data_IF_257215632528
#
_entry.id   IF_257215632528
#
_cell.length_a   1.000
_cell.length_b   1.000
_cell.length_c   1.000
_cell.angle_alpha   90.00
_cell.angle_beta   90.00
_cell.angle_gamma   90.00
#
_symmetry.space_group_name_H-M   'P 1'
#
loop_
_entity.id
_entity.type
_entity.pdbx_description
1 polymer ?
#
# COMPACT_ATOMS: atom_id res chain seq x y z
N UNK A 1 10.50 -16.56 -28.51
CA UNK A 1 9.69 -16.17 -28.06
C UNK A 1 10.27 -15.21 -26.94
N UNK A 2 9.27 -13.96 -26.82
CA UNK A 2 9.16 -12.56 -26.10
C UNK A 2 9.79 -13.07 -24.52
N UNK A 3 10.37 -12.32 -23.77
CA UNK A 3 10.97 -12.85 -22.42
C UNK A 3 11.34 -12.04 -21.50
N UNK A 4 10.64 -11.55 -20.41
CA UNK A 4 10.85 -10.84 -19.37
C UNK A 4 11.57 -11.04 -18.25
N UNK A 5 12.52 -10.35 -17.53
CA UNK A 5 12.68 -10.63 -16.12
C UNK A 5 12.52 -9.63 -15.00
N UNK A 6 11.11 -10.30 -14.52
CA UNK A 6 10.57 -9.65 -13.28
C UNK A 6 11.33 -9.72 -11.86
N UNK A 7 11.96 -8.51 -11.48
CA UNK A 7 12.64 -8.44 -10.04
C UNK A 7 11.88 -8.13 -8.89
N UNK A 8 11.30 -8.99 -7.62
CA UNK A 8 10.75 -8.88 -6.69
C UNK A 8 9.52 -9.54 -7.22
N UNK A 9 8.70 -10.59 -5.94
CA UNK A 9 7.47 -10.93 -6.49
C UNK A 9 6.68 -10.34 -4.67
N UNK A 10 6.67 -9.24 -4.80
CA UNK A 10 5.97 -8.33 -4.22
C UNK A 10 4.19 -7.71 -4.68
N UNK A 11 3.58 -7.16 -4.37
CA UNK A 11 2.35 -6.70 -4.96
C UNK A 11 2.37 -6.32 -6.57
N UNK A 12 3.43 -5.48 -7.02
CA UNK A 12 3.78 -5.27 -8.22
C UNK A 12 4.35 -6.27 -9.01
N UNK A 13 5.27 -6.63 -8.81
CA UNK A 13 6.06 -7.80 -9.45
C UNK A 13 5.08 -9.25 -9.93
N UNK A 14 4.47 -9.34 -8.82
CA UNK A 14 3.10 -10.52 -9.01
C UNK A 14 2.19 -10.29 -9.55
N UNK A 15 1.75 -9.02 -10.61
CA UNK A 15 0.71 -8.37 -10.55
C UNK A 15 1.51 -8.14 -12.34
N UNK A 16 2.40 -7.74 -12.57
CA UNK A 16 3.58 -7.64 -13.55
C UNK A 16 3.43 -8.81 -14.41
N UNK A 17 4.08 -10.07 -13.68
CA UNK A 17 4.26 -11.31 -13.97
C UNK A 17 3.26 -12.09 -14.70
N UNK A 18 2.44 -11.43 -13.60
CA UNK A 18 0.66 -12.16 -14.32
C UNK A 18 0.25 -11.56 -15.71
N UNK A 19 0.21 -10.14 -15.59
CA UNK A 19 -0.18 -9.08 -16.89
C UNK A 19 0.77 -9.48 -18.05
N UNK A 20 2.05 -9.85 -17.90
CA UNK A 20 2.42 -10.36 -19.34
C UNK A 20 2.52 -11.48 -19.38
N UNK A 21 2.47 -12.72 -18.54
CA UNK A 21 1.98 -14.24 -18.92
C UNK A 21 0.78 -14.46 -19.64
N UNK A 22 -0.18 -13.48 -19.28
CA UNK A 22 -1.66 -13.27 -19.54
C UNK A 22 -1.42 -13.31 -21.24
N UNK A 23 -0.71 -12.30 -21.90
CA UNK A 23 0.02 -12.10 -22.73
C UNK A 23 0.69 -12.53 -23.61
N UNK A 24 0.66 -14.07 -23.35
CA UNK A 24 1.60 -14.67 -23.93
C UNK A 24 3.37 -14.70 -23.96
N UNK A 25 3.65 -14.03 -22.88
CA UNK A 25 5.41 -13.14 -22.68
C UNK A 25 5.57 -14.12 -21.46
N UNK A 26 6.85 -15.06 -22.21
CA UNK A 26 7.21 -15.77 -20.75
C UNK A 26 8.17 -14.73 -19.90
N UNK A 27 7.97 -15.15 -18.16
CA UNK A 27 8.11 -14.32 -17.45
C UNK A 27 9.49 -15.23 -16.42
N UNK A 28 10.61 -14.72 -16.30
CA UNK A 28 11.36 -15.13 -15.59
C UNK A 28 10.88 -13.87 -13.81
N UNK A 29 10.19 -14.38 -12.80
CA UNK A 29 10.39 -14.02 -12.36
C UNK A 29 11.44 -13.84 -11.09
N UNK A 30 12.08 -13.32 -10.74
CA UNK A 30 13.19 -13.27 -8.99
C UNK A 30 12.61 -12.92 -8.23
N UNK A 31 12.68 -13.70 -7.17
CA UNK A 31 12.81 -13.85 -5.87
C UNK A 31 13.79 -14.14 -4.75
N UNK A 32 14.06 -13.11 -3.76
CA UNK A 32 15.26 -13.39 -2.86
C UNK A 32 14.14 -13.97 -1.86
N UNK A 33 13.56 -14.11 -1.68
CA UNK A 33 12.69 -14.86 -0.52
C UNK A 33 12.89 -16.60 -1.17
N UNK A 34 12.94 -17.53 -0.10
CA UNK A 34 13.06 -17.44 1.32
C UNK A 34 14.33 -17.43 1.58
N UNK A 35 15.81 -17.38 0.54
CA UNK A 35 16.78 -17.69 0.91
C UNK A 35 17.06 -16.04 1.57
N UNK A 36 16.71 -15.16 0.96
CA UNK A 36 16.85 -13.56 2.02
C UNK A 36 15.20 -12.86 2.48
N UNK A 37 15.32 -12.75 3.83
CA UNK A 37 14.34 -11.79 4.01
C UNK A 37 14.40 -10.70 4.42
N UNK A 38 13.27 -9.60 4.07
CA UNK A 38 13.50 -8.49 4.73
C UNK A 38 13.44 -8.22 6.02
N UNK A 39 13.47 -6.76 6.71
CA UNK A 39 13.36 -6.90 8.10
C UNK A 39 11.35 -6.68 8.59
N UNK A 40 11.04 -6.46 7.07
CA UNK A 40 9.33 -6.50 7.38
C UNK A 40 8.35 -7.54 6.88
N UNK A 41 9.38 -8.34 5.96
CA UNK A 41 8.76 -10.24 5.65
C UNK A 41 9.05 -11.10 6.91
N UNK A 42 8.31 -11.99 6.95
CA UNK A 42 7.92 -13.08 7.72
C UNK A 42 7.35 -14.49 6.95
N UNK A 43 7.17 -14.42 5.82
CA UNK A 43 6.85 -15.66 5.30
C UNK A 43 7.42 -15.46 3.72
N UNK A 44 7.83 -16.61 2.92
CA UNK A 44 8.16 -17.02 1.70
C UNK A 44 7.16 -16.74 0.50
N UNK A 45 5.90 -16.01 1.15
CA UNK A 45 4.60 -15.91 0.22
C UNK A 45 5.11 -14.85 -0.53
N UNK A 46 4.45 -14.70 -1.76
CA UNK A 46 4.28 -14.03 -3.03
C UNK A 46 3.06 -12.71 -2.11
N UNK A 47 3.31 -11.35 -2.56
CA UNK A 47 2.44 -9.92 -2.11
C UNK A 47 2.14 -9.46 -0.49
N UNK A 48 3.49 -10.17 -0.21
CA UNK A 48 3.19 -10.22 1.54
C UNK A 48 2.95 -8.80 1.91
N UNK A 49 1.73 -8.63 2.72
CA UNK A 49 1.13 -7.44 3.40
C UNK A 49 1.95 -6.80 4.82
N UNK A 50 2.70 -5.85 4.37
CA UNK A 50 3.83 -5.69 5.44
C UNK A 50 3.24 -5.00 6.44
N UNK A 51 2.64 -3.66 6.47
CA UNK A 51 2.52 -2.90 7.34
C UNK A 51 0.57 -2.84 7.09
N UNK A 52 -0.20 -3.51 7.14
CA UNK A 52 -1.42 -3.28 7.20
C UNK A 52 -2.46 -4.71 6.17
N UNK A 53 -2.97 -4.89 6.73
CA UNK A 53 -4.07 -6.15 6.08
C UNK A 53 -5.39 -5.31 5.08
N UNK A 54 -5.04 -4.06 5.15
CA UNK A 54 -6.02 -2.99 4.23
C UNK A 54 -5.25 -2.65 3.33
N UNK A 55 -6.09 -2.78 2.22
CA UNK A 55 -6.14 -2.08 0.58
C UNK A 55 -7.30 -0.50 0.43
N UNK A 56 -7.53 0.22 2.08
CA UNK A 56 -7.80 1.19 1.90
C UNK A 56 -9.79 1.44 1.89
N UNK A 57 -9.94 2.33 1.56
CA UNK A 57 -11.62 2.55 1.23
C UNK A 57 -12.44 1.90 0.31
N UNK A 58 -13.23 1.31 0.08
CA UNK A 58 -13.64 0.36 -0.93
C UNK A 58 -14.79 0.84 -1.58
N UNK A 59 -15.19 2.03 -1.20
CA UNK A 59 -16.39 2.81 -2.06
C UNK A 59 -15.94 3.90 -3.11
N UNK A 60 -17.15 4.10 -4.29
CA UNK A 60 -16.03 4.68 -5.52
C UNK A 60 -16.55 6.47 -5.21
N UNK A 61 -16.95 6.85 -3.89
CA UNK A 61 -16.22 8.21 -3.28
C UNK A 61 -15.32 8.39 -3.00
N UNK A 62 -14.20 7.52 -2.90
CA UNK A 62 -12.83 7.44 -2.72
C UNK A 62 -12.13 7.42 -3.86
N UNK A 63 -10.69 8.03 -3.83
CA UNK A 63 -10.50 7.59 -5.17
C UNK A 63 -9.49 6.19 -5.31
N UNK A 64 -9.29 5.27 -4.15
CA UNK A 64 -8.31 4.56 -4.19
C UNK A 64 -9.66 3.21 -4.41
N UNK A 65 -10.66 3.72 -4.09
CA UNK A 65 -11.72 2.85 -4.38
C UNK A 65 -12.10 2.50 -6.23
N UNK A 66 -12.32 4.15 -6.38
CA UNK A 66 -11.90 3.86 -8.00
C UNK A 66 -10.68 3.00 -8.30
N UNK A 67 -9.85 3.39 -7.85
CA UNK A 67 -8.47 2.80 -8.59
C UNK A 67 -8.80 0.93 -8.64
N UNK A 68 -9.30 0.50 -7.02
CA UNK A 68 -9.51 -0.71 -7.63
C UNK A 68 -10.62 -1.46 -8.63
N UNK A 69 -11.81 -0.49 -8.52
CA UNK A 69 -12.33 -0.73 -9.24
C UNK A 69 -11.92 -0.52 -11.08
N UNK A 70 -11.39 0.32 -11.29
CA UNK A 70 -10.75 0.38 -12.57
C UNK A 70 -9.68 -1.17 -12.85
N UNK A 71 -9.24 -1.40 -12.15
CA UNK A 71 -8.34 -2.30 -12.06
C UNK A 71 -8.64 -4.08 -11.49
N UNK A 72 -9.98 -3.80 -11.56
CA UNK A 72 -10.75 -5.27 -11.29
C UNK A 72 -11.24 -4.95 -12.45
N UNK A 73 -11.91 -4.62 -13.23
CA UNK A 73 -12.45 -4.41 -14.49
C UNK A 73 -11.46 -4.44 -15.41
N UNK A 74 -10.28 -4.21 -15.56
CA UNK A 74 -9.06 -4.41 -16.34
C UNK A 74 -8.88 -5.94 -15.98
N UNK A 75 -9.19 -6.78 -14.96
CA UNK A 75 -8.14 -8.25 -15.05
C UNK A 75 -7.01 -8.22 -14.26
N UNK A 76 -7.22 -7.61 -13.22
CA UNK A 76 -6.20 -7.36 -11.82
C UNK A 76 -6.36 -8.74 -11.05
N UNK A 77 -4.67 -9.56 -11.29
CA UNK A 77 -5.05 -10.21 -10.34
C UNK A 77 -4.67 -10.10 -8.79
N UNK A 78 -4.05 -9.14 -8.45
CA UNK A 78 -3.68 -9.16 -6.72
C UNK A 78 -5.40 -8.26 -6.23
N UNK A 79 -6.46 -7.94 -7.29
CA UNK A 79 -7.62 -7.19 -7.31
C UNK A 79 -8.95 -8.75 -6.74
N UNK A 80 -8.79 -9.26 -7.80
CA UNK A 80 -9.52 -10.62 -7.99
C UNK A 80 -9.07 -11.61 -6.86
N UNK A 81 -7.60 -11.66 -5.89
CA UNK A 81 -7.54 -12.88 -4.87
C UNK A 81 -7.86 -11.76 -3.66
N UNK A 82 -7.72 -10.18 -3.47
CA UNK A 82 -8.53 -9.64 -2.56
C UNK A 82 -9.74 -9.68 -2.59
N UNK A 83 -10.71 -9.53 -3.43
CA UNK A 83 -11.69 -10.07 -3.14
C UNK A 83 -12.19 -11.43 -2.61
N UNK A 84 -11.45 -12.42 -3.25
CA UNK A 84 -11.46 -13.85 -2.37
C UNK A 84 -11.34 -13.98 -1.31
N UNK A 85 -10.33 -13.07 -0.67
CA UNK A 85 -9.98 -13.20 0.30
C UNK A 85 -10.22 -12.23 1.48
N UNK A 86 -11.68 -11.36 1.27
CA UNK A 86 -12.01 -10.36 1.96
C UNK A 86 -12.21 -10.48 3.57
N UNK A 87 -11.93 -9.82 4.45
CA UNK A 87 -12.75 -9.75 6.04
C UNK A 87 -13.48 -8.56 5.96
N UNK A 88 -14.53 -8.59 6.98
CA UNK A 88 -15.12 -7.81 7.15
C UNK A 88 -14.28 -6.48 8.14
N UNK A 89 -14.53 -5.42 7.61
CA UNK A 89 -13.73 -4.28 7.78
C UNK A 89 -14.21 -2.80 7.56
N UNK A 90 -15.53 -2.57 7.98
CA UNK A 90 -16.83 -1.70 7.38
C UNK A 90 -16.70 -1.00 6.19
N UNK A 91 -16.37 0.27 5.43
CA UNK A 91 -16.14 0.97 4.36
C UNK A 91 -14.60 0.51 4.11
N UNK A 92 -13.67 -0.32 4.06
CA UNK A 92 -12.46 -0.63 3.58
C UNK A 92 -12.60 -1.84 3.07
N UNK A 93 -11.57 -2.44 1.83
CA UNK A 93 -11.04 -3.52 1.37
C UNK A 93 -10.16 -4.27 2.74
N UNK A 94 -10.62 -5.04 3.07
CA UNK A 94 -9.31 -5.80 3.90
C UNK A 94 -9.58 -6.88 3.57
N UNK A 95 -8.30 -7.85 4.00
CA UNK A 95 -8.08 -9.08 3.59
C UNK A 95 -7.64 -10.17 4.53
N UNK A 96 -8.16 -11.54 4.88
CA UNK A 96 -6.81 -12.47 5.43
C UNK A 96 -5.45 -12.36 4.78
N UNK A 97 -4.81 -11.77 5.63
CA UNK A 97 -3.33 -11.39 5.25
C UNK A 97 -2.52 -12.54 4.78
N UNK A 98 -2.70 -13.92 5.48
CA UNK A 98 -1.85 -14.81 4.73
C UNK A 98 -2.76 -15.35 3.58
N UNK A 99 -4.26 -15.37 3.64
CA UNK A 99 -5.02 -16.32 2.27
C UNK A 99 -4.51 -15.41 1.57
N UNK A 100 -4.65 -14.24 2.07
CA UNK A 100 -4.26 -13.34 0.49
C UNK A 100 -2.96 -13.66 -0.22
N UNK A 101 -2.28 -13.57 0.34
CA UNK A 101 -0.95 -13.78 -0.12
C UNK A 101 -0.18 -15.22 -0.21
N UNK A 102 -0.87 -16.44 -0.01
CA UNK A 102 -0.69 -17.49 -0.18
C UNK A 102 -1.50 -17.56 -1.33
N UNK A 103 -3.33 -17.26 -2.02
CA UNK A 103 -3.96 -17.56 -2.99
C UNK A 103 -2.70 -16.76 -4.24
N UNK A 104 -2.16 -15.40 -4.20
CA UNK A 104 -1.34 -15.08 -4.95
C UNK A 104 -0.51 -15.90 -5.48
N UNK A 105 0.59 -16.83 -4.25
CA UNK A 105 1.83 -17.47 -4.47
C UNK A 105 1.31 -18.62 -5.20
N UNK A 106 0.08 -19.00 -4.97
CA UNK A 106 -0.64 -20.17 -5.65
C UNK A 106 -0.56 -20.39 -7.71
N UNK A 107 -1.68 -19.12 -7.55
CA UNK A 107 -1.57 -18.07 -8.55
C UNK A 107 -0.87 -17.89 -9.92
N UNK A 108 0.36 -17.44 -9.09
CA UNK A 108 1.85 -17.05 -9.70
C UNK A 108 2.83 -17.96 -10.77
N UNK A 109 2.40 -18.99 -9.31
CA UNK A 109 3.85 -20.24 -9.44
C UNK A 109 2.44 -20.85 -10.54
N UNK A 110 1.25 -21.53 -10.58
CA UNK A 110 0.54 -22.21 -11.33
C UNK A 110 0.35 -21.80 -13.09
N UNK A 111 0.83 -21.00 -13.06
CA UNK A 111 1.23 -20.44 -14.68
C UNK A 111 1.45 -20.68 -15.11
N UNK A 112 2.03 -21.53 -16.51
CA UNK A 112 3.13 -22.14 -17.12
C UNK A 112 3.98 -21.31 -17.72
N UNK A 113 3.49 -20.08 -17.91
CA UNK A 113 4.98 -19.15 -18.66
C UNK A 113 5.39 -18.24 -18.00
N UNK A 114 5.20 -18.59 -16.49
CA UNK A 114 6.18 -17.54 -15.11
C UNK A 114 6.83 -18.80 -14.83
N UNK A 115 8.25 -18.38 -14.68
CA UNK A 115 9.54 -19.49 -13.85
C UNK A 115 10.38 -18.40 -12.63
N UNK A 116 9.55 -19.16 -11.19
CA UNK A 116 9.79 -18.72 -10.21
C UNK A 116 11.46 -18.71 -10.49
N UNK A 117 12.56 -17.77 -10.04
CA UNK A 117 13.31 -18.31 -9.74
C UNK A 117 14.32 -17.70 -8.45
N UNK A 118 14.60 -18.79 -7.04
CA UNK A 118 14.97 -17.97 -5.92
C UNK A 118 16.51 -17.23 -6.05
N UNK A 119 16.72 -17.00 -5.08
CA UNK A 119 18.27 -15.67 -4.76
C UNK A 119 17.88 -14.51 -5.07
N UNK A 120 18.77 -13.84 -4.55
CA UNK A 120 18.98 -12.03 -4.69
C UNK A 120 19.39 -12.02 -5.76
N UNK A 121 18.81 -11.08 -6.34
CA UNK A 121 19.73 -10.02 -7.68
C UNK A 121 20.44 -8.85 -7.47
N UNK A 122 21.51 -9.25 -7.53
CA UNK A 122 22.56 -7.72 -7.28
C UNK A 122 22.70 -7.28 -8.67
N UNK A 123 22.89 -7.63 -9.60
CA UNK A 123 22.97 -7.07 -10.87
C UNK A 123 21.98 -6.82 -11.58
N UNK A 124 21.64 -5.83 -12.60
CA UNK A 124 20.89 -6.37 -14.18
C UNK A 124 20.30 -7.37 -15.03
N UNK A 125 19.57 -8.12 -15.09
CA UNK A 125 19.97 -9.31 -15.99
C UNK A 125 19.72 -8.76 -17.52
N UNK A 126 20.44 -9.35 -18.74
CA UNK A 126 20.02 -8.66 -19.92
C UNK A 126 19.02 -8.91 -20.28
N UNK A 127 18.53 -8.29 -21.55
CA UNK A 127 17.36 -8.09 -21.96
C UNK A 127 16.19 -7.54 -21.39
N UNK A 128 14.93 -7.37 -21.19
CA UNK A 128 14.01 -6.20 -21.24
C UNK A 128 13.98 -7.17 -19.41
N UNK A 129 13.87 -5.91 -18.89
CA UNK A 129 13.54 -6.36 -17.51
C UNK A 129 12.46 -5.15 -16.42
N UNK A 130 11.52 -5.62 -15.60
CA UNK A 130 11.29 -5.24 -14.55
C UNK A 130 11.62 -5.26 -13.19
N UNK A 131 11.79 -3.72 -12.72
CA UNK A 131 12.49 -3.84 -11.55
C UNK A 131 10.98 -3.86 -10.51
N UNK A 132 10.74 -4.47 -10.12
CA UNK A 132 9.49 -4.58 -8.87
C UNK A 132 9.88 -4.98 -6.99
N UNK A 133 11.03 -4.48 -6.47
CA UNK A 133 11.53 -4.62 -5.58
C UNK A 133 10.91 -4.53 -4.43
N UNK A 134 10.11 -2.94 -4.80
CA UNK A 134 9.92 -2.48 -3.82
C UNK A 134 10.73 -1.61 -2.89
N UNK A 135 10.08 -1.14 -1.79
CA UNK A 135 10.53 0.15 -1.00
C UNK A 135 12.02 -0.42 -0.10
N UNK A 136 12.14 -2.15 0.29
CA UNK A 136 13.10 -2.78 0.60
C UNK A 136 13.72 -3.60 -0.04
N UNK A 137 14.60 -2.87 -1.37
CA UNK A 137 15.25 -3.34 -2.39
C UNK A 137 16.08 -3.52 -1.41
N UNK A 138 17.35 -4.83 -1.72
CA UNK A 138 18.01 -5.28 -1.19
C UNK A 138 19.62 -3.74 -1.24
N UNK A 139 20.62 -3.52 -0.18
CA UNK A 139 21.63 -2.88 -0.34
C UNK A 139 22.08 -3.11 -1.72
N UNK A 140 22.59 -4.34 -2.00
CA UNK A 140 23.53 -4.63 -3.40
C UNK A 140 22.45 -4.05 -4.81
N UNK A 141 21.37 -4.32 -5.09
CA UNK A 141 20.45 -4.33 -6.09
C UNK A 141 20.67 -2.29 -5.95
N UNK A 142 20.29 -1.87 -5.03
CA UNK A 142 19.70 -0.60 -5.03
C UNK A 142 21.32 0.40 -5.26
N UNK A 143 22.29 -0.40 -4.77
CA UNK A 143 23.41 1.02 -4.91
C UNK A 143 23.74 0.68 -6.92
N UNK A 144 23.50 -0.58 -7.15
CA UNK A 144 23.71 -0.86 -8.77
C UNK A 144 22.87 0.05 -9.34
N UNK A 145 21.58 0.20 -9.11
CA UNK A 145 20.60 1.37 -9.73
C UNK A 145 20.99 2.50 -9.36
N UNK A 146 21.46 2.85 -8.18
CA UNK A 146 21.85 4.16 -8.12
C UNK A 146 22.99 4.46 -9.05
N UNK A 147 24.20 3.66 -8.65
CA UNK A 147 25.13 3.89 -10.19
C UNK A 147 25.19 4.28 -11.30
N UNK A 148 23.93 3.79 -11.68
CA UNK A 148 23.51 3.70 -13.02
C UNK A 148 22.38 4.44 -13.60
N UNK A 149 22.26 5.08 -12.11
CA UNK A 149 21.01 6.18 -12.71
C UNK A 149 21.41 7.50 -12.71
N UNK A 150 22.83 7.64 -12.19
CA UNK A 150 23.59 8.70 -12.18
C UNK A 150 23.65 9.19 -10.76
N UNK A 151 23.57 8.39 -9.88
CA UNK A 151 24.51 8.57 -8.19
C UNK A 151 23.17 8.90 -7.43
N UNK A 152 23.75 9.65 -6.17
CA UNK A 152 22.54 9.75 -4.86
C UNK A 152 21.86 11.46 -5.25
N UNK A 153 22.35 11.69 -6.35
CA UNK A 153 20.82 12.96 -6.82
C UNK A 153 19.93 12.71 -7.60
N UNK A 154 19.82 11.37 -8.43
CA UNK A 154 18.96 10.73 -8.97
C UNK A 154 17.73 9.84 -7.72
N UNK A 155 17.87 10.06 -6.70
CA UNK A 155 17.05 9.10 -5.68
C UNK A 155 17.24 9.71 -4.40
N UNK A 156 15.83 9.51 -4.20
CA UNK A 156 15.37 10.01 -2.89
C UNK A 156 14.87 8.92 -1.87
N UNK A 157 14.87 9.42 -0.59
CA UNK A 157 14.80 8.36 0.66
C UNK A 157 13.34 8.97 1.13
N UNK A 158 12.32 8.03 1.99
CA UNK A 158 11.97 8.22 3.16
C UNK A 158 11.51 7.60 4.00
N UNK A 159 11.32 7.63 5.08
CA UNK A 159 10.68 6.33 6.09
C UNK A 159 9.34 5.90 5.88
N UNK A 160 9.02 5.02 6.34
CA UNK A 160 7.78 3.98 6.46
C UNK A 160 7.54 3.10 7.58
N UNK A 161 6.74 2.96 8.25
CA UNK A 161 6.50 2.41 10.12
C UNK A 161 4.96 1.23 9.43
N UNK A 162 5.58 0.27 10.13
CA UNK A 162 4.76 -0.95 10.25
C UNK A 162 3.83 -0.86 11.84
N UNK A 163 2.76 -0.65 12.06
CA UNK A 163 1.88 -0.68 12.95
C UNK A 163 1.74 -2.10 13.67
N UNK A 164 2.10 -2.21 14.93
CA UNK A 164 2.06 -3.12 15.86
C UNK A 164 0.40 -4.77 15.69
N UNK A 165 0.86 -5.42 15.79
CA UNK A 165 -0.24 -6.85 15.90
C UNK A 165 -0.60 -7.16 17.13
N UNK A 166 -1.75 -7.25 17.92
CA UNK A 166 -2.09 -8.29 18.80
C UNK A 166 -3.24 -9.25 19.22
N UNK A 167 -3.35 -10.25 20.02
CA UNK A 167 -4.28 -11.23 19.46
C UNK A 167 -5.38 -10.37 20.34
N UNK A 168 -6.68 -11.49 20.09
CA UNK A 168 -7.91 -11.23 20.22
C UNK A 168 -8.05 -11.00 21.72
N UNK A 169 -7.71 -12.44 22.22
CA UNK A 169 -7.76 -13.11 23.43
C UNK A 169 -7.24 -12.02 24.74
N UNK A 170 -6.25 -11.61 24.48
CA UNK A 170 -5.72 -10.79 25.42
C UNK A 170 -6.41 -9.13 25.13
N UNK A 171 -7.31 -8.78 24.31
CA UNK A 171 -8.10 -7.22 24.29
C UNK A 171 -8.84 -7.38 25.10
N UNK A 172 -8.89 -6.16 26.44
CA UNK A 172 -9.84 -6.33 27.52
C UNK A 172 -11.23 -5.96 26.78
N UNK A 173 -12.43 -6.40 26.40
CA UNK A 173 -13.92 -6.21 26.22
C UNK A 173 -14.66 -5.44 27.12
N UNK A 174 -14.09 -5.58 28.38
CA UNK A 174 -14.84 -4.54 29.13
C UNK A 174 -14.55 -3.31 29.22
N UNK A 175 -13.58 -3.04 28.74
CA UNK A 175 -12.85 -2.00 28.35
C UNK A 175 -12.84 -1.27 26.93
N UNK A 176 -13.00 -2.39 25.73
CA UNK A 176 -13.07 -2.71 24.71
C UNK A 176 -14.92 -2.14 24.33
N UNK A 177 -15.02 -1.84 23.16
CA UNK A 177 -16.49 -2.26 22.52
C UNK A 177 -16.17 -2.10 20.76
N UNK A 178 -16.99 -3.05 20.21
CA UNK A 178 -17.80 -3.05 19.18
C UNK A 178 -18.38 -2.16 18.65
N UNK A 179 -17.91 -1.46 17.53
CA UNK A 179 -19.02 -0.44 16.93
C UNK A 179 -18.34 0.18 15.73
N UNK A 180 -18.71 0.28 14.56
CA UNK A 180 -18.46 1.65 13.37
C UNK A 180 -19.24 3.00 13.39
N UNK A 181 -18.49 3.76 12.79
CA UNK A 181 -18.37 5.17 13.13
C UNK A 181 -19.65 5.84 12.48
N UNK A 182 -20.14 6.48 13.06
CA UNK A 182 -21.79 6.84 12.68
C UNK A 182 -23.07 5.70 12.51
N UNK A 183 -22.49 4.62 13.13
CA UNK A 183 -23.62 3.66 12.79
C UNK A 183 -23.54 3.09 11.37
N UNK A 184 -22.71 3.11 10.95
CA UNK A 184 -22.35 3.15 9.37
C UNK A 184 -21.73 1.51 8.94
N UNK A 185 -22.58 0.68 8.25
CA UNK A 185 -21.93 -0.85 8.00
C UNK A 185 -22.14 -1.82 9.65
N UNK A 186 -21.44 -2.78 9.27
CA UNK A 186 -21.12 -3.68 10.28
C UNK A 186 -20.15 -3.16 11.50
N UNK A 187 -20.13 -3.89 12.67
CA UNK A 187 -19.11 -2.94 13.77
C UNK A 187 -18.01 -3.62 13.82
N UNK A 188 -17.29 -3.68 12.72
CA UNK A 188 -15.77 -4.63 12.50
C UNK A 188 -14.94 -4.09 13.33
N UNK A 189 -14.75 -2.93 13.99
CA UNK A 189 -14.02 -2.39 14.80
C UNK A 189 -13.85 -2.64 16.44
N UNK A 190 -12.88 -2.84 16.74
CA UNK A 190 -12.60 -2.94 18.50
C UNK A 190 -12.55 -1.31 18.43
N UNK A 191 -12.79 -0.58 19.46
CA UNK A 191 -12.64 0.69 19.91
C UNK A 191 -12.34 0.70 21.49
N UNK A 192 -11.16 1.28 21.68
CA UNK A 192 -10.68 1.38 22.91
C UNK A 192 -10.49 2.90 23.58
N UNK A 193 -11.57 3.04 23.97
CA UNK A 193 -11.58 4.41 24.82
C UNK A 193 -10.28 4.74 25.84
N UNK A 194 -10.43 5.95 25.82
CA UNK A 194 -9.73 6.58 26.57
C UNK A 194 -10.49 7.73 27.18
N UNK A 195 -10.34 8.16 28.61
CA UNK A 195 -10.71 9.09 29.23
C UNK A 195 -9.74 10.23 29.02
N UNK A 196 -10.15 11.60 29.59
CA UNK A 196 -9.08 12.49 29.27
C UNK A 196 -7.34 12.67 30.02
N UNK A 197 -7.92 11.78 31.12
CA UNK A 197 -6.51 11.85 32.08
C UNK A 197 -5.73 10.49 31.45
N UNK A 198 -6.25 9.62 31.05
CA UNK A 198 -5.57 7.92 30.67
C UNK A 198 -5.26 8.79 29.40
N UNK A 199 -5.57 9.43 28.63
CA UNK A 199 -5.26 10.18 27.41
C UNK A 199 -3.57 10.69 27.38
N UNK A 200 -3.83 11.73 28.51
CA UNK A 200 -3.06 12.54 28.50
C UNK A 200 -1.53 11.87 29.37
N UNK A 201 -2.18 10.94 30.37
CA UNK A 201 -0.99 10.35 30.69
C UNK A 201 -0.16 9.51 29.54
N UNK A 202 -1.15 8.50 28.58
CA UNK A 202 -0.45 7.90 27.35
C UNK A 202 0.22 9.14 26.71
N UNK A 203 0.02 10.14 25.66
CA UNK A 203 0.18 10.83 25.25
C UNK A 203 1.89 11.78 25.98
N UNK A 204 1.81 11.75 26.84
CA UNK A 204 3.09 12.24 27.71
C UNK A 204 3.90 11.26 27.35
N UNK A 205 3.94 10.07 28.06
CA UNK A 205 4.80 8.53 28.21
C UNK A 205 5.16 8.61 26.42
N UNK A 206 4.51 8.75 25.21
CA UNK A 206 4.38 8.17 23.91
C UNK A 206 5.10 9.80 23.63
N UNK A 207 5.48 10.64 23.89
CA UNK A 207 6.01 11.73 23.50
C UNK A 207 7.35 11.56 24.39
N UNK A 208 7.65 11.11 25.28
CA UNK A 208 9.04 10.56 25.76
C UNK A 208 9.94 9.19 25.87
N UNK A 209 8.98 8.37 25.01
CA UNK A 209 9.15 7.32 24.98
C UNK A 209 10.48 7.01 23.97
N UNK A 210 11.57 5.88 23.85
CA UNK A 210 12.56 5.07 24.09
C UNK A 210 12.25 5.03 22.45
N UNK A 211 13.08 5.64 21.29
CA UNK A 211 13.24 5.56 19.86
C UNK A 211 14.16 4.55 18.98
N UNK A 212 14.01 3.64 18.84
CA UNK A 212 15.04 3.03 17.71
C UNK A 212 15.91 3.71 16.98
N UNK A 213 17.07 3.14 16.94
CA UNK A 213 18.16 4.30 16.30
C UNK A 213 18.05 3.63 15.20
N UNK A 214 17.35 4.43 14.04
CA UNK A 214 17.56 4.59 12.74
C UNK A 214 18.59 5.45 12.14
N UNK A 215 19.52 5.21 11.59
CA UNK A 215 20.50 5.92 11.00
C UNK A 215 20.25 6.61 9.73
N UNK A 216 20.30 7.79 10.11
CA UNK A 216 19.96 8.86 8.62
C UNK A 216 18.49 9.28 8.96
N UNK A 217 17.61 9.16 9.99
CA UNK A 217 16.35 9.44 10.24
C UNK A 217 16.28 10.93 10.57
N UNK A 218 15.45 11.68 9.45
CA UNK A 218 15.06 13.24 9.61
C UNK A 218 13.11 13.37 10.07
N UNK A 219 13.26 13.42 10.83
CA UNK A 219 11.20 13.46 10.80
C UNK A 219 10.69 14.43 9.82
N UNK A 220 11.50 15.53 8.43
CA UNK A 220 11.14 15.61 7.04
C UNK A 220 10.87 14.75 6.19
N UNK A 221 11.64 13.66 6.33
CA UNK A 221 11.77 12.45 5.49
C UNK A 221 10.45 11.65 5.39
N UNK A 222 9.58 12.18 6.33
CA UNK A 222 8.80 10.67 6.75
C UNK A 222 7.50 11.28 5.67
N UNK A 223 6.84 10.18 5.54
CA UNK A 223 5.46 10.31 4.31
C UNK A 223 4.22 10.63 5.33
N UNK A 224 3.76 11.37 5.21
CA UNK A 224 2.37 11.97 6.21
C UNK A 224 1.51 10.84 6.03
N UNK A 225 1.30 9.86 4.63
CA UNK A 225 0.08 9.23 5.19
C UNK A 225 1.14 7.64 6.31
N UNK A 226 2.01 7.47 6.21
CA UNK A 226 3.12 6.69 7.50
C UNK A 226 3.72 7.21 8.45
N UNK A 227 3.29 8.49 8.73
CA UNK A 227 3.75 9.16 9.52
C UNK A 227 3.53 8.15 10.94
N UNK A 228 4.73 7.92 12.04
CA UNK A 228 4.96 7.35 13.13
C UNK A 228 4.34 8.49 14.18
N UNK A 229 3.27 7.37 15.01
CA UNK A 229 2.00 7.86 16.25
C UNK A 229 2.82 8.73 17.15
N UNK A 230 3.86 8.49 17.73
CA UNK A 230 5.16 9.71 18.88
C UNK A 230 5.38 10.58 17.70
N UNK A 231 5.60 10.77 16.42
CA UNK A 231 6.21 12.02 15.71
C UNK A 231 4.90 13.13 15.57
N UNK A 232 3.62 12.21 15.25
CA UNK A 232 2.46 12.70 15.09
C UNK A 232 1.78 13.58 16.31
N UNK A 233 2.12 12.57 17.80
CA UNK A 233 1.92 13.13 18.90
C UNK A 233 2.76 14.63 19.59
N UNK A 234 3.85 14.39 19.22
CA UNK A 234 4.83 15.44 19.06
C UNK A 234 4.25 17.28 18.72
N UNK A 235 3.44 16.73 17.59
CA UNK A 235 3.14 18.37 17.08
C UNK A 235 1.87 18.91 17.71
N UNK A 236 1.58 18.07 18.99
CA UNK A 236 0.82 18.83 19.61
C UNK A 236 -0.29 18.08 20.51
N UNK A 237 -0.27 18.06 21.77
CA UNK A 237 -1.49 17.25 22.52
C UNK A 237 -2.72 16.40 21.98
N UNK A 238 -3.38 17.71 21.14
CA UNK A 238 -4.73 17.86 20.01
C UNK A 238 -4.47 16.68 19.05
N UNK A 239 -3.33 16.43 18.48
CA UNK A 239 -3.05 15.96 17.10
C UNK A 239 -3.16 14.99 16.45
N UNK A 240 -3.47 13.81 17.71
CA UNK A 240 -4.00 12.59 17.47
C UNK A 240 -5.69 12.31 18.29
N UNK A 241 -5.77 12.94 18.49
CA UNK A 241 -7.54 13.00 18.69
C UNK A 241 -8.49 14.18 17.14
N UNK A 242 -7.30 14.47 16.43
CA UNK A 242 -8.06 15.05 15.07
C UNK A 242 -7.59 13.83 13.98
N UNK A 243 -6.54 12.93 14.64
CA UNK A 243 -5.95 12.36 13.76
C UNK A 243 -6.23 10.81 14.38
N UNK A 244 -5.62 9.54 14.36
CA UNK A 244 -5.88 8.25 14.61
C UNK A 244 -6.76 7.89 15.43
N UNK A 245 -6.62 8.71 16.70
CA UNK A 245 -7.10 8.43 18.07
C UNK A 245 -8.50 9.38 17.92
N UNK A 246 -9.32 9.82 16.81
CA UNK A 246 -10.25 10.43 16.59
C UNK A 246 -11.42 10.16 17.54
N UNK A 247 -12.40 10.25 18.92
CA UNK A 247 -13.24 9.58 18.88
C UNK A 247 -14.54 10.33 18.22
N UNK A 248 -14.70 11.10 17.10
CA UNK A 248 -15.86 11.59 16.71
C UNK A 248 -16.49 10.33 15.97
N UNK A 249 -18.16 10.44 15.99
CA UNK A 249 -19.09 9.42 15.76
C UNK A 249 -18.62 7.99 16.46
N UNK A 250 -17.92 7.97 17.14
CA UNK A 250 -18.07 6.93 18.05
C UNK A 250 -18.82 6.80 19.65
N UNK A 251 -19.72 6.43 20.13
CA UNK A 251 -20.39 6.23 20.92
C UNK A 251 -20.14 5.20 22.28
N UNK A 252 -19.73 5.10 23.18
CA UNK A 252 -19.17 3.99 24.10
C UNK A 252 -20.59 3.90 24.68
N UNK A 253 -21.27 2.29 24.21
CA UNK A 253 -21.82 1.94 24.97
C UNK A 253 -22.20 2.19 26.32
N UNK A 254 -21.16 1.96 26.98
CA UNK A 254 -21.30 1.97 28.70
C UNK A 254 -21.57 3.19 29.04
N UNK A 255 -21.37 4.26 28.57
CA UNK A 255 -21.85 5.66 28.65
C UNK A 255 -23.00 6.41 27.87
N UNK A 256 -22.99 6.05 26.89
CA UNK A 256 -23.65 6.68 25.58
C UNK A 256 -23.22 7.80 25.36
N UNK A 257 -21.62 8.39 25.14
CA UNK A 257 -20.90 9.25 25.13
C UNK A 257 -19.62 9.09 24.40
N UNK A 258 -19.71 10.41 23.75
CA UNK A 258 -18.45 9.99 22.63
C UNK A 258 -17.32 10.15 23.52
N UNK A 259 -16.06 9.31 23.28
CA UNK A 259 -15.17 9.40 24.31
C UNK A 259 -14.22 10.37 24.32
N UNK A 260 -12.99 10.55 25.11
CA UNK A 260 -11.77 11.64 25.03
C UNK A 260 -11.33 11.42 23.96
N UNK A 261 -10.43 10.05 23.62
CA UNK A 261 -9.84 9.39 22.52
C UNK A 261 -10.19 8.29 22.34
N UNK A 262 -9.84 7.42 20.95
CA UNK A 262 -10.22 5.81 20.68
C UNK A 262 -9.44 5.62 19.83
N UNK A 263 -8.82 4.60 20.45
CA UNK A 263 -7.88 3.62 19.51
C UNK A 263 -8.76 3.08 18.60
N UNK A 264 -8.60 2.62 17.67
CA UNK A 264 -9.35 1.71 16.64
C UNK A 264 -8.80 0.61 16.46
N UNK A 265 -9.17 -1.22 16.96
CA UNK A 265 -8.66 -1.95 16.40
C UNK A 265 -8.92 -2.72 15.12
N UNK A 266 -8.28 -3.29 14.13
CA UNK A 266 -8.79 -3.58 13.03
C UNK A 266 -8.21 -5.27 12.88
N UNK A 267 -9.63 -6.38 12.23
CA UNK A 267 -9.24 -7.22 12.06
C UNK A 267 -8.25 -7.60 11.00
N UNK A 268 -7.06 -8.78 11.48
CA UNK A 268 -6.31 -8.73 10.53
C UNK A 268 -6.23 -10.30 10.04
N UNK A 269 -7.19 -11.21 10.33
CA UNK A 269 -6.73 -12.45 9.54
C UNK A 269 -9.08 -13.01 9.83
N UNK A 270 -8.97 -13.30 8.29
CA UNK A 270 -10.52 -14.50 8.57
C UNK A 270 -10.87 -14.70 10.22
N UNK A 271 -10.36 -15.51 10.87
CA UNK A 271 -10.45 -16.33 12.34
C UNK A 271 -11.19 -14.86 13.24
N UNK A 272 -10.45 -13.91 12.83
CA UNK A 272 -11.16 -12.50 14.07
C UNK A 272 -10.02 -12.90 15.11
N UNK A 273 -9.06 -13.46 15.08
CA UNK A 273 -7.85 -13.96 15.88
C UNK A 273 -6.81 -12.76 16.41
N UNK A 274 -6.62 -11.94 15.32
CA UNK A 274 -5.08 -11.22 15.06
C UNK A 274 -6.42 -9.56 14.78
N UNK A 275 -5.65 -9.04 15.18
CA UNK A 275 -6.54 -7.45 15.28
C UNK A 275 -4.58 -6.21 15.29
N UNK A 276 -4.84 -5.07 14.58
CA UNK A 276 -4.06 -4.31 14.06
C UNK A 276 -4.24 -3.19 14.70
N UNK A 277 -3.41 -2.06 15.40
CA UNK A 277 -3.77 -0.80 15.84
C UNK A 277 -3.74 -0.26 14.49
N UNK A 278 -4.67 0.64 14.41
CA UNK A 278 -5.11 1.39 13.32
C UNK A 278 -4.20 2.69 13.38
N UNK A 279 -3.53 2.98 12.48
CA UNK A 279 -2.42 4.34 13.22
C UNK A 279 -1.75 4.69 14.13
N UNK A 280 -1.14 3.34 14.22
CA UNK A 280 0.02 3.49 15.02
C UNK A 280 1.00 2.54 14.82
N UNK A 281 1.51 3.07 13.42
CA UNK A 281 2.91 3.55 12.95
C UNK A 281 3.95 3.82 14.11
N UNK A 282 5.53 3.10 14.04
CA UNK A 282 5.74 3.18 15.04
C UNK A 282 7.29 3.17 15.03
N UNK A 283 8.25 3.77 15.24
CA UNK A 283 9.96 3.55 15.35
C UNK A 283 10.26 3.64 17.01
N UNK A 284 9.19 3.47 17.89
CA UNK A 284 9.73 3.17 19.09
C UNK A 284 10.25 1.79 19.16
N UNK A 285 11.24 1.81 20.35
CA UNK A 285 11.98 0.40 20.57
C UNK A 285 10.90 -0.69 21.24
N UNK A 286 10.96 -1.93 20.53
CA UNK A 286 9.84 -3.11 21.37
C UNK A 286 9.69 -2.81 23.21
N UNK A 287 10.32 -2.52 23.89
CA UNK A 287 10.04 -2.64 25.27
C UNK A 287 9.07 -1.32 25.57
N UNK A 288 9.16 -0.10 25.03
CA UNK A 288 8.51 1.56 24.98
C UNK A 288 7.18 0.94 24.56
N UNK A 289 7.50 0.43 23.03
CA UNK A 289 5.64 -0.01 22.81
C UNK A 289 4.72 -0.57 23.47
N UNK A 290 5.53 -2.14 24.25
CA UNK A 290 4.97 -2.49 25.13
C UNK A 290 4.61 -1.76 26.27
N UNK A 291 5.36 -0.80 27.10
CA UNK A 291 4.88 -0.24 28.24
C UNK A 291 3.72 0.82 27.47
N UNK A 292 4.07 1.65 26.85
CA UNK A 292 3.11 2.59 26.19
C UNK A 292 2.02 2.50 25.90
N UNK A 293 1.81 1.18 24.84
CA UNK A 293 0.15 0.92 24.16
C UNK A 293 -0.44 0.16 25.37
N UNK A 294 0.09 -0.44 26.36
CA UNK A 294 -0.63 -1.16 27.75
C UNK A 294 -0.91 -0.02 28.22
N UNK A 295 -0.77 1.45 28.32
CA UNK A 295 -1.57 2.25 29.10
C UNK A 295 -3.01 2.43 28.52
N UNK A 296 -2.99 1.97 27.44
CA UNK A 296 -4.50 2.23 26.77
C UNK A 296 -5.39 1.03 27.21
N UNK A 297 -6.84 1.49 28.17
CA UNK A 297 -7.60 0.64 28.77
C UNK A 297 -7.57 -0.81 28.67
N UNK A 298 -8.10 -1.38 27.08
CA UNK A 298 -8.39 -2.25 26.22
C UNK A 298 -7.06 -2.96 26.51
N UNK A 299 -5.64 -2.52 26.10
CA UNK A 299 -4.85 -3.46 25.73
C UNK A 299 -3.76 -3.23 26.88
N UNK A 300 -4.16 -3.17 28.45
CA UNK A 300 -3.43 -3.42 29.64
C UNK A 300 -2.58 -4.62 29.31
N UNK A 301 -3.23 -6.07 29.63
CA UNK A 301 -2.71 -7.11 29.10
C UNK A 301 -2.79 -7.55 27.65
N UNK A 302 -2.43 -6.95 26.63
CA UNK A 302 -2.36 -7.19 25.62
C UNK A 302 -1.12 -8.13 25.09
N UNK A 303 -1.78 -8.86 24.23
CA UNK A 303 -0.56 -9.70 23.58
C UNK A 303 -0.25 -9.27 22.21
N UNK A 304 1.20 -8.63 22.25
CA UNK A 304 1.46 -8.37 21.27
C UNK A 304 2.10 -9.68 20.14
N UNK A 305 1.46 -9.63 18.97
CA UNK A 305 2.08 -10.60 18.16
C UNK A 305 3.28 -10.20 17.24
N UNK A 306 3.31 -9.05 17.24
CA UNK A 306 4.26 -8.77 16.45
C UNK A 306 4.61 -6.87 16.86
N UNK A 307 5.32 -6.25 16.70
CA UNK A 307 5.82 -5.12 17.08
C UNK A 307 5.94 -4.23 16.00
N UNK A 308 5.82 -2.85 15.84
CA UNK A 308 5.61 -1.91 14.96
C UNK A 308 7.48 -1.94 14.11
N UNK A 309 7.90 -1.58 13.28
CA UNK A 309 9.07 -1.20 12.87
C UNK A 309 9.15 -0.18 12.09
N UNK A 310 10.16 1.04 11.90
CA UNK A 310 10.33 1.71 10.35
C UNK A 310 11.68 1.23 10.07
N UNK A 311 11.15 1.38 8.42
CA UNK A 311 12.13 1.11 7.43
C UNK A 311 12.43 2.20 6.52
N UNK A 312 13.79 2.66 6.16
CA UNK A 312 14.29 3.65 5.19
C UNK A 312 14.17 2.92 3.58
N UNK A 313 13.12 3.63 3.07
CA UNK A 313 12.44 3.77 1.69
C UNK A 313 13.01 4.40 0.84
N UNK A 314 13.19 4.08 -0.72
CA UNK A 314 14.39 4.57 -1.61
C UNK A 314 13.08 4.76 -2.51
N UNK A 315 13.37 6.10 -3.65
CA UNK A 315 12.56 6.43 -4.51
C UNK A 315 12.82 7.04 -5.29
N UNK A 316 12.31 7.19 -6.77
CA UNK A 316 13.09 7.76 -7.73
C UNK A 316 12.86 9.34 -8.05
N UNK A 317 13.51 9.81 -8.53
CA UNK A 317 13.18 11.06 -8.95
C UNK A 317 12.55 11.11 -10.31
N UNK A 318 11.25 10.05 -10.47
CA UNK A 318 10.07 9.29 -11.66
C UNK A 318 10.22 10.64 -13.08
N UNK A 319 9.66 12.09 -12.58
CA UNK A 319 9.46 12.95 -12.95
C UNK A 319 10.76 12.79 -14.15
N UNK A 320 11.39 13.02 -13.88
CA UNK A 320 12.98 12.92 -14.54
C UNK A 320 13.14 11.62 -15.54
N UNK A 321 13.25 10.57 -14.94
CA UNK A 321 13.66 9.29 -15.25
C UNK A 321 12.32 8.26 -16.03
N UNK A 322 10.91 8.34 -15.93
CA UNK A 322 10.58 7.36 -16.00
C UNK A 322 8.75 8.40 -17.06
N UNK A 323 9.09 7.12 -17.98
CA UNK A 323 7.92 8.10 -19.03
C UNK A 323 6.18 7.67 -17.54
N UNK A 324 5.19 7.90 -18.54
CA UNK A 324 3.96 7.54 -18.34
C UNK A 324 3.67 6.40 -17.74
N UNK A 325 4.13 4.71 -18.41
CA UNK A 325 4.09 3.52 -18.40
C UNK A 325 5.35 2.82 -17.45
N UNK A 326 5.95 4.14 -16.44
CA UNK A 326 6.58 3.95 -15.76
C UNK A 326 8.31 3.17 -16.43
N UNK A 327 8.58 3.51 -17.61
CA UNK A 327 9.64 2.62 -18.24
C UNK A 327 10.69 4.04 -18.72
N UNK A 328 11.76 3.42 -18.29
CA UNK A 328 13.39 4.51 -17.95
C UNK A 328 13.67 5.02 -19.59
N UNK A 329 13.09 6.17 -19.69
CA UNK A 329 13.77 7.32 -20.71
C UNK A 329 14.77 6.72 -21.29
N UNK A 330 15.63 6.72 -20.74
CA UNK A 330 16.95 7.17 -21.34
C UNK A 330 17.53 5.34 -21.74
N UNK A 331 16.65 4.28 -20.58
CA UNK A 331 17.00 2.91 -21.20
C UNK A 331 15.45 1.99 -21.62
N UNK A 332 14.94 2.00 -22.30
CA UNK A 332 13.34 1.28 -22.86
C UNK A 332 12.69 0.00 -22.17
N UNK A 333 14.57 -0.70 -22.22
CA UNK A 333 14.24 -2.02 -21.93
C UNK A 333 14.16 -2.39 -20.21
N UNK A 334 13.70 -1.42 -19.47
CA UNK A 334 13.81 -1.38 -18.10
C UNK A 334 12.63 -0.40 -17.38
N UNK A 335 11.99 -1.22 -17.00
CA UNK A 335 10.69 -0.82 -16.19
C UNK A 335 11.11 -0.55 -14.60
N UNK A 336 10.39 -0.15 -14.16
CA UNK A 336 9.98 0.24 -12.49
C UNK A 336 8.78 -0.15 -12.13
N UNK A 337 8.26 -0.54 -10.72
CA UNK A 337 7.11 -0.15 -10.61
C UNK A 337 7.10 -0.84 -8.88
N UNK A 338 5.93 -0.25 -8.24
CA UNK A 338 6.03 -0.20 -6.67
C UNK A 338 6.33 1.10 -6.52
N UNK A 339 6.26 1.44 -4.75
CA UNK A 339 6.41 2.79 -4.36
C UNK A 339 8.02 3.54 -4.59
N UNK A 340 9.06 2.57 -5.38
CA UNK A 340 10.20 3.15 -5.71
C UNK A 340 9.75 3.97 -7.08
N UNK A 341 8.61 4.25 -7.55
CA UNK A 341 8.65 5.30 -8.48
C UNK A 341 8.35 6.21 -7.84
N UNK A 342 8.08 6.35 -6.47
CA UNK A 342 6.91 6.99 -5.97
C UNK A 342 5.27 7.61 -6.15
N UNK A 343 4.91 6.31 -6.23
CA UNK A 343 3.38 5.59 -6.03
C UNK A 343 3.40 5.05 -4.58
N UNK A 344 2.54 5.73 -3.76
CA UNK A 344 2.74 5.43 -2.28
C UNK A 344 0.94 4.78 -1.74
N UNK A 345 1.51 3.66 -1.72
CA UNK A 345 0.74 2.16 -1.06
C UNK A 345 0.11 1.03 -1.96
N UNK A 346 -0.43 0.07 -1.23
CA UNK A 346 -0.62 -1.25 -1.85
C UNK A 346 -1.65 -1.27 -3.24
N UNK A 347 -2.44 -0.77 -3.49
CA UNK A 347 -2.86 -0.58 -4.35
C UNK A 347 -2.35 0.31 -5.79
N UNK A 348 -1.99 1.69 -5.45
CA UNK A 348 -0.90 2.08 -6.45
C UNK A 348 0.42 1.30 -6.78
N UNK A 349 0.76 0.41 -5.58
CA UNK A 349 1.51 -0.10 -6.31
C UNK A 349 1.09 -1.50 -7.28
N UNK A 350 -0.02 -1.78 -6.96
CA UNK A 350 -0.89 -3.29 -7.44
C UNK A 350 -0.94 -2.14 -9.45
N UNK A 351 -1.39 -1.26 -9.40
CA UNK A 351 -1.51 -0.28 -10.17
C UNK A 351 0.09 -0.18 -11.51
N UNK A 352 0.54 0.38 -10.77
CA UNK A 352 2.22 0.47 -11.43
C UNK A 352 2.70 -1.01 -11.83
N UNK A 353 2.53 -2.20 -11.18
CA UNK A 353 2.90 -3.02 -11.41
C UNK A 353 2.42 -3.77 -12.77
N UNK A 354 0.65 -3.55 -12.56
CA UNK A 354 -0.38 -3.96 -13.52
C UNK A 354 0.25 -2.82 -15.21
N UNK A 355 0.32 -1.79 -14.93
CA UNK A 355 0.44 -0.79 -16.26
C UNK A 355 1.80 -1.22 -16.88
N UNK A 356 2.95 -1.54 -16.46
CA UNK A 356 4.35 -1.69 -16.34
C UNK A 356 4.65 -3.04 -17.05
N UNK A 357 3.20 -3.97 -16.57
CA UNK A 357 2.95 -5.36 -17.07
C UNK A 357 2.84 -5.49 -18.50
N UNK A 358 1.39 -4.60 -18.95
CA UNK A 358 0.50 -4.40 -19.73
C UNK A 358 1.60 -4.01 -21.17
N UNK A 359 1.86 -2.88 -20.98
CA UNK A 359 2.39 -1.61 -21.82
C UNK A 359 3.71 -2.47 -22.00
N UNK A 360 4.68 -2.87 -21.21
CA UNK A 360 5.93 -4.14 -21.63
C UNK A 360 5.51 -5.03 -22.51
N UNK A 361 4.00 -5.73 -21.71
CA UNK A 361 3.81 -6.75 -23.24
C UNK A 361 3.85 -6.23 -24.76
N UNK A 362 2.82 -5.48 -24.62
CA UNK A 362 2.61 -4.58 -26.04
C UNK A 362 3.30 -4.54 -26.98
N UNK A 363 4.43 -3.49 -26.40
CA UNK A 363 5.84 -3.32 -27.36
C UNK A 363 6.40 -4.27 -27.21
N UNK A 364 6.45 -5.55 -26.92
CA UNK A 364 6.86 -6.74 -27.46
C UNK A 364 6.77 -7.80 -28.23
N UNK A 365 4.89 -6.88 -28.46
CA UNK A 365 4.11 -7.80 -29.17
C UNK A 365 3.90 -6.80 -30.32
N UNK A 366 4.69 -5.62 -30.62
CA UNK A 366 4.80 -4.31 -31.50
C UNK A 366 3.17 -3.67 -31.22
N UNK A 367 2.69 -3.65 -30.64
CA UNK A 367 1.43 -3.32 -30.30
C UNK A 367 1.53 -1.85 -29.74
N UNK A 368 0.75 -1.18 -30.09
CA UNK A 368 0.75 1.04 -29.75
C UNK A 368 0.32 0.78 -28.11
N UNK A 369 1.22 1.37 -27.30
CA UNK A 369 0.96 1.62 -25.89
C UNK A 369 -0.87 1.94 -25.42
N UNK A 370 -1.57 2.15 -25.06
CA UNK A 370 -2.63 2.02 -24.36
C UNK A 370 -2.61 3.37 -23.65
N UNK A 371 -3.73 4.33 -24.09
CA UNK A 371 -3.75 5.45 -23.62
C UNK A 371 -4.49 5.84 -22.31
N UNK A 372 -4.12 5.94 -21.35
CA UNK A 372 -5.16 5.61 -20.07
C UNK A 372 -4.99 6.91 -19.83
N UNK A 373 -6.50 7.92 -19.75
CA UNK A 373 -6.60 9.33 -19.75
C UNK A 373 -6.34 9.81 -18.58
N UNK A 374 -6.08 11.17 -18.31
CA UNK A 374 -6.10 11.74 -16.80
C UNK A 374 -7.41 11.25 -16.24
N UNK A 375 -8.31 11.21 -17.15
CA UNK A 375 -9.51 11.35 -16.19
C UNK A 375 -9.89 10.29 -15.54
N UNK A 376 -9.03 9.13 -15.35
CA UNK A 376 -9.15 7.25 -15.17
C UNK A 376 -8.13 7.28 -14.31
N UNK A 377 -7.71 7.11 -13.11
CA UNK A 377 -7.38 7.12 -11.75
C UNK A 377 -5.76 5.98 -12.29
N UNK A 378 -5.57 5.35 -12.54
CA UNK A 378 -4.52 4.64 -12.93
C UNK A 378 -4.26 5.71 -14.36
N UNK A 379 -4.31 5.99 -15.02
CA UNK A 379 -3.69 7.05 -16.00
C UNK A 379 -2.99 8.63 -15.22
N UNK A 380 -3.93 9.01 -14.31
CA UNK A 380 -3.75 9.99 -13.50
C UNK A 380 -2.68 9.89 -12.92
N UNK A 381 -2.46 8.58 -12.07
CA UNK A 381 -1.32 8.19 -11.37
C UNK A 381 -0.09 8.02 -12.36
N UNK A 382 0.20 7.39 -13.28
CA UNK A 382 0.88 7.33 -14.46
C UNK A 382 1.62 8.68 -14.97
N UNK A 383 0.62 9.30 -15.08
CA UNK A 383 1.01 10.79 -15.74
C UNK A 383 1.52 11.61 -14.35
N UNK A 384 0.82 11.51 -13.06
CA UNK A 384 1.72 12.23 -12.13
C UNK A 384 3.27 12.00 -12.23
N UNK A 385 3.23 10.30 -11.85
CA UNK A 385 5.06 9.93 -12.05
C UNK A 385 5.76 10.12 -13.35
N UNK A 386 5.32 10.86 -13.87
CA UNK A 386 5.71 11.38 -15.16
C UNK A 386 6.00 12.63 -15.29
N UNK A 387 5.42 13.76 -14.78
CA UNK A 387 5.14 14.85 -14.69
C UNK A 387 6.42 15.82 -14.55
N UNK A 388 6.88 16.01 -15.82
CA UNK A 388 8.51 17.32 -14.91
C UNK A 388 8.40 18.27 -14.24
N UNK A 389 7.03 19.08 -15.10
CA UNK A 389 6.19 20.23 -14.02
C UNK A 389 5.82 19.99 -13.06
N UNK A 390 6.44 19.07 -11.81
CA UNK A 390 6.35 18.91 -10.23
C UNK A 390 7.55 19.53 -10.30
N UNK A 391 8.11 20.80 -9.49
CA UNK A 391 8.78 21.12 -8.60
C UNK A 391 9.87 20.59 -7.78
N UNK A 392 8.47 19.68 -6.87
CA UNK A 392 9.66 18.91 -5.91
C UNK A 392 9.03 17.98 -6.07
N UNK A 393 9.30 16.74 -6.46
CA UNK A 393 8.28 15.40 -6.74
C UNK A 393 8.50 14.54 -5.22
N UNK A 394 7.23 14.09 -4.91
CA UNK A 394 7.42 13.52 -3.56
C UNK A 394 6.13 12.09 -3.61
N UNK A 395 6.42 11.20 -2.78
CA UNK A 395 5.48 9.88 -3.21
C UNK A 395 4.32 10.30 -2.76
N UNK A 396 3.02 9.94 -3.79
CA UNK A 396 1.43 10.01 -3.59
C UNK A 396 0.72 8.65 -3.17
N UNK A 397 0.01 8.82 -2.97
CA UNK A 397 -1.58 8.20 -3.12
C UNK A 397 -2.35 8.93 -3.68
N UNK A 398 -2.77 7.91 -4.69
CA UNK A 398 -3.97 8.22 -5.30
C UNK A 398 -5.35 9.24 -4.73
N UNK A 399 -5.86 10.34 -5.30
CA UNK A 399 -6.86 11.06 -5.08
C UNK A 399 -7.55 11.63 -6.69
N UNK A 400 -8.41 12.49 -5.87
CA UNK A 400 -9.07 13.05 -6.94
C UNK A 400 -8.59 14.43 -7.40
N UNK A 401 -7.57 14.65 -6.79
CA UNK A 401 -6.88 16.43 -7.38
C UNK A 401 -6.01 16.28 -8.06
N UNK A 402 -5.19 14.97 -8.49
CA UNK A 402 -4.70 14.54 -9.90
C UNK A 402 -5.40 14.31 -11.06
N UNK A 403 -6.36 14.10 -10.65
CA UNK A 403 -7.97 13.98 -11.70
C UNK A 403 -8.23 14.81 -12.63
N UNK A 404 -8.55 15.21 -13.38
CA UNK A 404 -9.28 16.62 -13.83
C UNK A 404 -10.73 16.85 -13.72
N UNK A 405 -11.05 18.06 -13.05
CA UNK A 405 -12.24 18.55 -12.66
C UNK A 405 -13.39 17.98 -13.51
N UNK A 406 -14.55 18.13 -12.91
CA UNK A 406 -15.91 18.44 -13.79
C UNK A 406 -15.99 18.96 -15.00
N UNK A 407 -16.37 19.42 -15.88
CA UNK A 407 -17.01 20.86 -17.18
C UNK A 407 -18.16 21.53 -16.59
N UNK A 408 -18.75 20.70 -15.20
CA UNK A 408 -19.91 21.62 -14.50
C UNK A 408 -19.64 21.34 -12.98
N UNK A 409 -20.17 22.25 -12.12
CA UNK A 409 -20.60 22.94 -10.88
C UNK A 409 -21.27 21.63 -9.84
N UNK A 410 -20.74 20.43 -9.34
CA UNK A 410 -21.59 19.73 -8.48
C UNK A 410 -21.60 20.23 -6.97
N UNK A 411 -22.87 20.04 -6.54
CA UNK A 411 -22.91 20.19 -4.75
C UNK A 411 -22.51 19.42 -4.24
N UNK A 412 -21.20 19.28 -3.06
CA UNK A 412 -21.11 18.24 -2.21
C UNK A 412 -20.05 17.11 -2.97
N UNK A 413 -18.78 17.24 -1.68
CA UNK A 413 -17.79 16.43 -2.41
C UNK A 413 -18.09 14.85 -2.26
N UNK A 414 -19.06 14.55 -1.31
CA UNK A 414 -19.09 12.84 -2.05
C UNK A 414 -20.07 12.95 -3.35
N UNK A 415 -20.54 13.36 -3.67
CA UNK A 415 -21.60 13.53 -5.11
C UNK A 415 -20.30 13.86 -5.94
N UNK A 416 -19.66 14.98 -6.01
CA UNK A 416 -18.70 15.18 -6.90
C UNK A 416 -17.66 14.21 -7.61
N UNK A 417 -17.18 13.43 -6.02
CA UNK A 417 -16.15 12.67 -6.29
C UNK A 417 -17.16 11.47 -7.09
N UNK A 418 -18.65 10.73 -6.88
CA UNK A 418 -18.94 9.68 -7.19
C UNK A 418 -19.33 10.37 -8.72
N UNK A 419 -19.58 11.50 -9.60
CA UNK A 419 -19.53 11.47 -10.76
C UNK A 419 -18.19 11.69 -11.53
N UNK A 420 -17.12 12.02 -11.04
CA UNK A 420 -15.55 11.98 -11.37
C UNK A 420 -15.11 10.03 -11.63
N UNK A 421 -15.83 9.69 -10.77
CA UNK A 421 -15.81 8.31 -10.85
C UNK A 421 -16.57 7.27 -11.95
N UNK A 422 -17.65 8.16 -11.84
CA UNK A 422 -18.63 7.35 -12.91
C UNK A 422 -17.68 7.75 -14.33
N UNK A 423 -17.41 8.95 -14.61
CA UNK A 423 -16.69 9.35 -15.48
C UNK A 423 -15.54 8.30 -16.08
N UNK A 424 -14.78 8.49 -15.19
CA UNK A 424 -13.79 7.06 -15.11
C UNK A 424 -13.82 5.74 -15.38
N UNK A 425 -14.95 5.30 -14.69
CA UNK A 425 -15.30 3.74 -15.40
C UNK A 425 -15.65 3.72 -16.40
N UNK A 426 -16.58 4.61 -17.05
CA UNK A 426 -17.17 4.54 -18.74
C UNK A 426 -16.02 4.91 -19.43
N UNK A 427 -14.51 5.00 -19.48
CA UNK A 427 -13.45 5.57 -19.73
C UNK A 427 -12.94 3.69 -19.95
N UNK A 428 -12.76 3.51 -18.73
CA UNK A 428 -12.37 2.05 -18.40
C UNK A 428 -13.17 0.81 -19.34
N UNK A 429 -14.55 1.01 -19.29
CA UNK A 429 -14.93 0.06 -19.74
C UNK A 429 -14.73 0.07 -21.58
N UNK A 430 -14.35 1.32 -22.29
CA UNK A 430 -14.63 1.66 -23.23
C UNK A 430 -13.10 0.71 -24.36
N UNK A 431 -11.94 0.81 -22.43
CA UNK A 431 -10.52 0.37 -22.84
C UNK A 431 -10.62 -1.32 -22.42
N UNK A 432 -11.30 -1.73 -21.52
CA UNK A 432 -11.51 -3.24 -21.36
C UNK A 432 -11.08 -3.87 -22.52
N UNK A 433 -11.39 -3.69 -23.74
CA UNK A 433 -11.47 -4.71 -24.40
C UNK A 433 -9.93 -4.95 -25.37
N UNK A 434 -9.52 -3.43 -25.40
CA UNK A 434 -8.28 -3.41 -25.74
C UNK A 434 -7.56 -3.75 -24.84
N UNK A 435 -7.90 -3.90 -23.36
CA UNK A 435 -6.77 -4.33 -22.08
C UNK A 435 -6.47 -6.05 -22.09
N UNK A 436 -7.91 -6.40 -22.65
CA UNK A 436 -8.09 -7.76 -22.07
C UNK A 436 -8.40 -8.66 -23.59
N UNK A 437 -7.99 -8.39 -24.76
CA UNK A 437 -8.00 -8.78 -25.91
C UNK A 437 -6.88 -9.71 -25.96
N UNK A 438 -6.08 -10.34 -24.88
CA UNK A 438 -5.58 -11.70 -24.91
C UNK A 438 -6.52 -12.93 -24.54
N UNK A 439 -7.49 -12.57 -24.22
CA UNK A 439 -8.63 -13.62 -23.79
C UNK A 439 -8.41 -14.33 -24.96
N UNK A 440 -8.77 -13.96 -25.92
CA UNK A 440 -9.53 -14.86 -27.56
C UNK A 440 -8.26 -15.28 -27.72
N UNK A 441 -7.52 -16.08 -27.43
CA UNK A 441 -6.15 -16.87 -28.18
C UNK A 441 -5.63 -17.67 -27.07
N UNK A 442 -6.43 -18.06 -26.33
CA UNK A 442 -6.51 -19.12 -25.70
C UNK A 442 -7.97 -20.59 -25.71
#
# INVERSE_FOLDING_TARGET
MNHVTVIGAGLAGSECAWQLAQRGISVTLREMKPEKLTPAHQTADFAELCCSNSLRAAGLENAVGLLKEELRQLGSLLIRCADETAVPAGGALAVDRHGFSRLVTERVRSHPLITVVPGEVTDLPEGEVVVATGPLTSDALADRLMSMLGGQDSALHFFDAAAPLVSFDSVDMDSGFFASRYDKGTPDYINCPMDREEYLAFWQELIHAQEAEVHGFEDKNVFEGCMPVEVMARRGEDTLRYGPLKPRGLKDPRTGKEPYAVVQLRKDNADGTIYNLVGFQTHLRFPEQKRVFSMIPALHDARFLRYGVMHRNTYLDSPRLLDRYYRLKAMPRLSFAVQMTGVEGYVESCASGFLAGVETARRLLGQPPIDFPRETAIGALGLYVSNESVGQFQPMNINFGIMPPLDHRVKGKRNKNAQLSQRSLAIIEQLKQEVLSYEDHH
#
